data_IF_820467555495
#
_entry.id   IF_820467555495
#
_cell.length_a   1.000
_cell.length_b   1.000
_cell.length_c   1.000
_cell.angle_alpha   90.00
_cell.angle_beta   90.00
_cell.angle_gamma   90.00
#
_symmetry.space_group_name_H-M   'P 1'
#
loop_
_entity.id
_entity.type
_entity.pdbx_description
1 polymer ?
#
# COMPACT_ATOMS: atom_id res chain seq x y z
N UNK A 1 -22.79 -15.11 4.88
CA UNK A 1 -21.80 -14.01 5.13
C UNK A 1 -21.02 -14.06 6.26
N UNK A 2 -19.74 -13.86 6.36
CA UNK A 2 -19.36 -13.67 7.91
C UNK A 2 -19.17 -11.93 8.20
N UNK A 3 -19.77 -11.57 9.17
CA UNK A 3 -20.00 -10.17 9.17
C UNK A 3 -18.82 -9.36 9.00
N UNK A 4 -18.55 -8.13 8.43
CA UNK A 4 -17.53 -7.04 8.22
C UNK A 4 -16.17 -7.29 9.52
N UNK A 5 -17.37 -7.28 10.99
CA UNK A 5 -16.53 -7.09 12.13
C UNK A 5 -15.43 -8.36 12.12
N UNK A 6 -16.29 -9.51 11.92
CA UNK A 6 -15.37 -10.87 12.59
C UNK A 6 -13.74 -10.41 11.03
N UNK A 7 -14.14 -10.19 10.12
CA UNK A 7 -12.95 -10.17 9.16
C UNK A 7 -12.13 -8.78 9.31
N UNK A 8 -12.15 -7.89 10.05
CA UNK A 8 -11.81 -7.09 10.49
C UNK A 8 -10.66 -7.45 11.29
N UNK A 9 -11.22 -8.14 11.98
CA UNK A 9 -10.35 -9.05 13.35
C UNK A 9 -9.93 -10.11 12.70
N UNK A 10 -10.03 -11.11 12.07
CA UNK A 10 -9.09 -11.42 11.30
C UNK A 10 -7.91 -10.68 10.88
N UNK A 11 -7.82 -9.85 10.10
CA UNK A 11 -6.69 -8.96 9.32
C UNK A 11 -5.97 -8.59 10.28
N UNK A 12 -7.03 -7.85 11.36
CA UNK A 12 -6.07 -7.24 12.46
C UNK A 12 -5.65 -8.21 13.48
N UNK A 13 -5.56 -9.78 13.48
CA UNK A 13 -4.65 -10.92 14.00
C UNK A 13 -3.51 -10.87 13.48
N UNK A 14 -2.90 -11.31 14.29
CA UNK A 14 -1.64 -12.14 13.79
C UNK A 14 -1.51 -13.24 13.00
N UNK A 15 -2.38 -13.57 12.78
CA UNK A 15 -2.97 -14.96 12.05
C UNK A 15 -3.30 -14.75 10.26
N UNK A 16 -3.75 -13.37 10.47
CA UNK A 16 -4.37 -12.90 9.16
C UNK A 16 -2.97 -12.04 8.29
N UNK A 17 -2.48 -11.53 9.57
CA UNK A 17 -1.11 -10.90 9.36
C UNK A 17 0.06 -11.69 8.77
N UNK A 18 0.33 -12.63 9.19
CA UNK A 18 1.00 -13.94 8.32
C UNK A 18 0.68 -14.09 7.84
N UNK A 19 -0.85 -14.77 6.90
CA UNK A 19 -1.03 -14.67 5.52
C UNK A 19 -1.31 -13.97 4.58
N UNK A 20 -1.67 -13.07 4.98
CA UNK A 20 -1.15 -11.39 4.28
C UNK A 20 0.86 -11.47 3.56
N UNK A 21 1.61 -11.74 4.77
CA UNK A 21 2.93 -11.64 4.52
C UNK A 21 3.27 -12.71 3.28
N UNK A 22 2.95 -13.99 3.95
CA UNK A 22 3.57 -15.17 2.79
C UNK A 22 2.51 -14.94 1.54
N UNK A 23 1.80 -14.56 1.30
CA UNK A 23 1.05 -14.00 0.10
C UNK A 23 1.51 -12.80 -0.77
N UNK A 24 2.27 -11.71 0.03
CA UNK A 24 3.12 -10.88 -0.39
C UNK A 24 4.42 -11.48 -0.89
N UNK A 25 5.02 -12.38 0.01
CA UNK A 25 6.38 -12.57 -0.32
C UNK A 25 6.25 -13.87 -1.46
N UNK A 26 5.27 -14.31 -1.67
CA UNK A 26 5.31 -15.10 -2.82
C UNK A 26 4.58 -13.64 -4.05
N UNK A 27 4.07 -13.12 -3.95
CA UNK A 27 3.99 -11.84 -5.52
C UNK A 27 5.44 -11.27 -5.68
N UNK A 28 6.19 -11.23 -4.48
CA UNK A 28 7.46 -10.72 -4.82
C UNK A 28 8.60 -11.62 -5.07
N UNK A 29 8.52 -12.84 -5.00
CA UNK A 29 9.17 -13.98 -5.25
C UNK A 29 9.12 -14.48 -6.62
N UNK A 30 7.41 -14.14 -7.54
CA UNK A 30 6.81 -14.64 -8.87
C UNK A 30 5.73 -13.95 -9.05
N UNK A 31 6.42 -12.59 -9.55
CA UNK A 31 5.74 -11.46 -10.25
C UNK A 31 4.01 -12.17 -11.11
N UNK A 32 4.38 -13.41 -11.53
CA UNK A 32 3.65 -14.04 -12.42
C UNK A 32 2.29 -14.61 -11.69
N UNK A 33 2.45 -14.43 -10.37
CA UNK A 33 1.31 -15.05 -9.26
C UNK A 33 0.50 -14.11 -9.18
N UNK A 34 0.85 -12.85 -8.91
CA UNK A 34 0.07 -11.37 -8.78
C UNK A 34 -1.96 -11.71 -8.74
N UNK A 35 -2.24 -12.27 -10.33
CA UNK A 35 -3.14 -12.24 -10.64
C UNK A 35 -4.18 -13.90 -9.65
N UNK A 36 -3.57 -14.41 -9.19
CA UNK A 36 -4.19 -15.39 -8.33
C UNK A 36 -3.98 -15.00 -6.94
N UNK A 37 -3.22 -14.12 -6.30
CA UNK A 37 -2.80 -13.70 -5.34
C UNK A 37 -3.85 -12.67 -4.99
N UNK A 38 -4.25 -11.60 -5.77
CA UNK A 38 -5.51 -10.87 -6.04
C UNK A 38 -7.00 -11.51 -6.02
N UNK A 39 -7.37 -12.81 -6.78
CA UNK A 39 -7.88 -13.46 -6.72
C UNK A 39 -8.09 -13.85 -5.40
N UNK A 40 -7.29 -14.02 -4.12
CA UNK A 40 -7.52 -14.75 -2.77
C UNK A 40 -7.61 -13.46 -2.28
N UNK A 41 -7.20 -12.32 -2.28
CA UNK A 41 -7.43 -11.50 -1.20
C UNK A 41 -8.54 -10.66 -1.57
N UNK A 42 -9.09 -10.25 -2.91
CA UNK A 42 -10.02 -9.34 -3.34
C UNK A 42 -11.32 -9.99 -2.26
N UNK A 43 -11.97 -10.90 -1.75
CA UNK A 43 -13.04 -11.04 -0.97
C UNK A 43 -13.11 -11.03 0.16
N UNK A 44 -11.70 -11.03 0.76
CA UNK A 44 -11.09 -11.10 2.48
C UNK A 44 -10.79 -8.76 2.29
N UNK A 45 -10.45 -8.30 1.17
CA UNK A 45 -10.21 -6.90 1.43
C UNK A 45 -11.28 -6.17 0.75
N UNK A 46 -11.70 -6.25 -0.06
CA UNK A 46 -12.88 -5.49 -0.91
C UNK A 46 -14.47 -6.48 -1.12
N UNK A 47 -15.06 -7.10 0.27
CA UNK A 47 -16.05 -7.80 0.13
C UNK A 47 -17.28 -7.14 -0.31
N UNK A 48 -17.52 -5.36 -0.21
CA UNK A 48 -18.57 -4.61 -0.59
C UNK A 48 -18.37 -3.91 -2.08
N UNK A 49 -17.12 -4.11 -2.65
CA UNK A 49 -16.95 -3.98 -4.58
C UNK A 49 -17.17 -4.62 -4.98
N UNK A 50 -18.59 -4.16 -6.13
CA UNK A 50 -18.45 -4.99 -7.01
C UNK A 50 -17.87 -4.53 -7.95
N UNK A 51 -16.25 -5.10 -8.21
CA UNK A 51 -15.21 -4.70 -9.60
C UNK A 51 -15.75 -5.47 -11.12
N UNK A 52 -16.78 -4.73 -11.91
CA UNK A 52 -16.91 -5.12 -12.95
C UNK A 52 -15.57 -5.73 -13.77
N UNK A 53 -14.44 -5.37 -13.29
CA UNK A 53 -13.35 -6.21 -13.93
C UNK A 53 -12.43 -6.67 -13.34
N UNK A 54 -11.08 -7.59 -13.71
CA UNK A 54 -10.37 -8.19 -13.30
C UNK A 54 -9.45 -7.55 -12.26
N UNK A 55 -9.09 -7.72 -10.99
CA UNK A 55 -8.84 -7.22 -9.41
C UNK A 55 -7.24 -6.58 -9.86
N UNK A 56 -6.94 -6.89 -10.53
CA UNK A 56 -5.07 -6.57 -10.91
C UNK A 56 -4.88 -5.10 -11.37
N UNK A 57 -6.14 -4.24 -10.94
CA UNK A 57 -6.46 -2.57 -11.68
C UNK A 57 -6.68 -2.02 -10.26
N UNK A 58 -6.73 -2.32 -9.31
CA UNK A 58 -7.57 -2.10 -8.10
C UNK A 58 -6.39 -1.53 -7.57
N UNK A 59 -4.95 -1.52 -7.19
CA UNK A 59 -4.34 -1.32 -6.24
C UNK A 59 -2.97 -0.65 -7.43
N UNK A 60 -3.54 -0.72 -8.82
CA UNK A 60 -2.68 -0.11 -10.26
C UNK A 60 -3.50 0.60 -10.65
N UNK A 61 -3.10 1.84 -10.24
CA UNK A 61 -4.29 3.03 -11.12
C UNK A 61 -3.54 3.25 -12.36
N UNK A 62 -4.72 2.37 -13.20
CA UNK A 62 -4.25 1.90 -14.61
C UNK A 62 -4.78 3.31 -15.44
N UNK A 63 -3.95 3.78 -15.83
CA UNK A 63 -3.86 5.21 -16.82
C UNK A 63 -4.86 5.16 -18.01
N UNK A 64 -5.98 4.52 -18.29
CA UNK A 64 -6.91 4.32 -19.40
C UNK A 64 -8.08 5.27 -19.55
N UNK A 65 -8.12 5.99 -20.13
CA UNK A 65 -8.72 7.29 -20.49
C UNK A 65 -10.51 7.31 -20.60
N UNK A 66 -10.86 6.34 -19.72
CA UNK A 66 -12.13 6.46 -19.44
C UNK A 66 -12.27 5.97 -18.07
N UNK A 67 -12.31 6.62 -17.09
CA UNK A 67 -13.32 7.47 -16.01
C UNK A 67 -13.91 6.61 -15.55
N UNK A 68 -13.29 5.62 -14.92
CA UNK A 68 -13.90 4.32 -13.75
C UNK A 68 -12.68 3.94 -12.93
N UNK A 69 -12.09 5.22 -12.25
CA UNK A 69 -11.39 4.86 -10.46
C UNK A 69 -12.91 4.57 -9.62
N UNK A 70 -12.18 3.62 -8.95
CA UNK A 70 -13.22 2.96 -8.02
C UNK A 70 -13.14 4.86 -6.87
N UNK A 71 -14.15 5.08 -7.04
CA UNK A 71 -14.40 6.71 -6.85
C UNK A 71 -13.96 6.65 -5.60
N UNK A 72 -13.17 7.10 -5.14
CA UNK A 72 -11.58 7.49 -3.56
C UNK A 72 -10.98 8.32 -4.49
N UNK A 73 -11.01 9.91 -4.12
CA UNK A 73 -9.82 10.62 -4.36
C UNK A 73 -9.11 10.64 -2.82
N UNK A 74 -7.66 10.93 -3.07
CA UNK A 74 -7.44 10.65 -1.81
C UNK A 74 -5.61 12.29 -2.20
N UNK A 75 -5.42 12.63 -1.74
CA UNK A 75 -4.20 13.36 -1.89
C UNK A 75 -2.84 12.56 -0.94
N UNK A 76 -2.01 12.52 -2.26
CA UNK A 76 -0.97 12.22 -1.36
C UNK A 76 0.50 12.53 -1.46
N UNK A 77 0.90 12.56 0.16
CA UNK A 77 2.42 12.73 0.00
C UNK A 77 3.28 11.81 -0.29
N UNK A 78 4.56 12.09 -1.47
CA UNK A 78 5.47 10.91 -1.94
C UNK A 78 6.54 11.79 -1.86
N UNK A 79 7.31 10.68 -1.03
CA UNK A 79 8.67 10.80 -0.64
C UNK A 79 9.51 10.04 -1.49
N UNK A 80 10.67 10.58 -1.89
CA UNK A 80 11.72 9.22 -2.60
C UNK A 80 13.11 9.65 -1.60
N UNK A 81 13.73 8.68 -0.97
CA UNK A 81 14.29 8.38 -0.11
C UNK A 81 15.79 7.06 -0.54
N UNK A 82 17.09 7.50 0.09
CA UNK A 82 17.77 6.27 -0.34
C UNK A 82 17.09 4.96 -0.17
N UNK A 83 17.49 3.36 -1.26
CA UNK A 83 16.63 2.64 -0.87
C UNK A 83 16.70 1.78 1.01
N UNK A 84 18.05 1.71 0.89
CA UNK A 84 18.80 1.49 1.95
C UNK A 84 17.70 1.87 3.38
N UNK A 85 17.79 3.06 3.78
CA UNK A 85 17.01 4.20 4.46
C UNK A 85 15.40 3.80 5.02
N UNK A 86 14.76 3.02 3.89
CA UNK A 86 13.82 2.69 3.84
C UNK A 86 13.09 2.29 5.11
N UNK A 87 13.70 0.78 5.98
CA UNK A 87 13.44 0.15 7.02
C UNK A 87 12.97 0.95 8.05
N UNK A 88 14.50 2.32 8.13
CA UNK A 88 14.87 3.21 9.49
C UNK A 88 13.48 4.08 9.12
N UNK A 89 13.24 4.71 8.03
CA UNK A 89 11.77 5.45 7.91
C UNK A 89 10.40 5.24 8.19
N UNK A 90 10.35 4.01 7.90
CA UNK A 90 8.84 3.08 7.81
C UNK A 90 8.81 3.00 10.07
N UNK A 91 10.27 2.51 10.40
CA UNK A 91 9.92 2.61 12.07
C UNK A 91 10.05 3.83 12.37
N UNK A 92 10.63 4.75 11.83
CA UNK A 92 10.50 6.14 12.46
C UNK A 92 8.76 6.66 12.48
N UNK A 93 8.19 6.64 11.12
CA UNK A 93 7.15 6.46 10.80
C UNK A 93 6.18 6.00 11.61
N UNK A 94 6.28 4.42 12.45
CA UNK A 94 5.25 4.15 13.01
C UNK A 94 5.25 4.50 14.28
N UNK A 95 6.95 5.07 14.84
CA UNK A 95 6.73 5.94 16.32
C UNK A 95 6.31 6.66 16.41
N UNK A 96 6.10 7.51 15.30
CA UNK A 96 5.28 9.15 15.10
C UNK A 96 4.04 8.74 14.96
N UNK A 97 3.44 7.90 14.70
CA UNK A 97 2.19 7.91 14.98
C UNK A 97 1.50 7.15 16.15
N UNK A 98 2.75 6.48 16.67
CA UNK A 98 2.26 6.22 18.15
C UNK A 98 2.17 7.35 19.26
N UNK A 99 3.12 8.52 18.83
CA UNK A 99 3.53 9.56 19.96
C UNK A 99 2.59 10.60 19.81
N UNK A 100 1.96 10.82 21.23
CA UNK A 100 0.65 12.19 20.96
C UNK A 100 1.77 13.38 20.00
N UNK A 101 0.92 13.91 19.34
CA UNK A 101 1.35 15.30 18.49
C UNK A 101 0.97 16.70 20.33
N UNK A 102 1.74 17.52 19.77
CA UNK A 102 1.34 18.61 20.64
C UNK A 102 -0.08 19.44 21.02
N UNK A 103 -0.83 18.93 20.49
CA UNK A 103 -2.60 19.00 20.60
C UNK A 103 -2.90 17.58 21.80
N UNK A 104 -2.29 16.92 21.67
CA UNK A 104 -2.49 15.46 23.06
C UNK A 104 -3.05 14.37 22.10
N UNK A 105 -3.64 14.64 20.10
CA UNK A 105 -4.07 13.70 19.63
C UNK A 105 -3.33 12.54 19.01
N UNK A 106 -3.81 11.79 18.54
CA UNK A 106 -2.69 10.11 18.01
C UNK A 106 -2.85 11.23 16.63
N UNK A 107 -1.85 10.79 15.50
CA UNK A 107 -1.66 10.36 13.89
C UNK A 107 -2.41 8.89 13.59
N UNK A 108 -3.31 9.15 12.77
CA UNK A 108 -4.32 7.81 12.37
C UNK A 108 -3.69 8.28 10.68
N UNK A 109 -3.46 7.12 10.09
CA UNK A 109 -3.05 6.67 9.06
C UNK A 109 -4.86 6.19 8.35
N UNK A 110 -5.50 6.89 7.64
CA UNK A 110 -6.63 6.58 6.94
C UNK A 110 -6.61 5.88 5.90
N UNK A 111 -5.24 5.30 5.60
CA UNK A 111 -5.08 4.71 4.07
C UNK A 111 -3.96 3.57 4.13
N UNK A 112 -3.76 2.57 3.80
CA UNK A 112 -2.15 1.91 3.66
C UNK A 112 -1.09 3.27 3.38
N UNK A 113 0.07 3.01 3.13
CA UNK A 113 1.40 3.30 3.31
C UNK A 113 1.69 2.85 1.53
N UNK A 114 1.94 3.24 0.44
CA UNK A 114 1.92 2.68 -0.66
C UNK A 114 3.77 3.02 -0.69
N UNK A 115 4.65 1.34 -0.77
CA UNK A 115 5.96 1.12 -0.52
C UNK A 115 6.44 0.82 -1.99
N UNK A 116 7.57 1.89 -3.02
CA UNK A 116 7.61 0.88 -4.20
C UNK A 116 9.37 1.11 -4.12
N UNK A 117 9.96 0.27 -4.61
CA UNK A 117 11.87 0.51 -4.96
C UNK A 117 11.83 0.59 -6.45
N UNK A 118 12.84 1.69 -7.10
CA UNK A 118 13.35 1.31 -8.21
C UNK A 118 14.80 1.14 -8.18
N UNK A 119 14.92 0.57 -9.46
CA UNK A 119 16.99 0.88 -9.12
C UNK A 119 17.25 2.71 -9.70
N UNK A 120 18.59 2.92 -9.63
CA UNK A 120 19.05 4.09 -10.27
C UNK A 120 19.08 4.23 -11.57
N UNK A 121 18.63 5.52 -12.06
CA UNK A 121 18.21 6.02 -13.23
C UNK A 121 19.76 7.07 -13.61
N UNK A 122 19.96 7.56 -14.89
CA UNK A 122 20.80 8.57 -15.52
C UNK A 122 20.06 9.65 -15.66
N UNK A 123 18.85 10.14 -15.38
CA UNK A 123 17.94 10.75 -16.04
C UNK A 123 17.91 12.06 -14.82
N UNK A 124 18.97 12.99 -15.23
CA UNK A 124 19.33 14.02 -14.46
C UNK A 124 18.51 14.56 -13.19
N UNK A 125 16.80 15.11 -13.52
CA UNK A 125 16.16 15.78 -12.72
C UNK A 125 15.20 14.49 -12.11
N UNK A 126 15.60 12.92 -11.82
CA UNK A 126 15.07 12.11 -11.50
C UNK A 126 15.45 12.31 -9.97
N UNK A 127 14.20 12.33 -9.10
CA UNK A 127 14.93 11.67 -7.08
C UNK A 127 16.13 10.16 -7.43
N UNK A 128 15.66 9.66 -8.14
CA UNK A 128 16.50 7.92 -8.72
C UNK A 128 17.35 8.05 -9.13
N UNK A 129 17.90 9.48 -9.68
CA UNK A 129 19.16 10.19 -10.26
C UNK A 129 20.76 9.13 -9.77
N UNK A 130 21.30 8.12 -10.30
CA UNK A 130 22.68 7.67 -9.37
C UNK A 130 22.25 6.75 -8.16
N UNK A 131 20.89 6.34 -8.13
CA UNK A 131 20.58 5.27 -6.50
C UNK A 131 19.59 4.95 -6.87
N UNK A 132 19.67 3.88 -6.09
CA UNK A 132 18.29 3.00 -6.35
C UNK A 132 17.55 3.51 -5.03
N UNK A 133 16.31 3.35 -5.27
CA UNK A 133 15.55 4.58 -4.72
C UNK A 133 14.00 4.01 -4.05
N UNK A 134 13.71 4.42 -2.79
CA UNK A 134 12.29 3.85 -1.89
C UNK A 134 11.65 4.88 -2.06
N UNK A 135 10.44 4.95 -3.10
CA UNK A 135 9.28 5.84 -2.69
C UNK A 135 8.25 5.33 -1.72
N UNK A 136 7.82 6.16 -1.13
CA UNK A 136 6.72 6.20 0.24
C UNK A 136 5.69 7.34 0.26
N UNK A 137 4.43 6.36 -0.35
CA UNK A 137 3.49 7.37 -0.61
C UNK A 137 2.47 7.58 0.88
N UNK A 138 1.98 8.27 0.80
CA UNK A 138 0.93 8.64 2.44
C UNK A 138 -0.06 9.27 1.81
N UNK A 139 -1.21 8.31 1.85
CA UNK A 139 -2.56 8.96 1.21
C UNK A 139 -3.11 9.65 2.63
N UNK A 140 -3.65 10.71 1.98
CA UNK A 140 -4.47 11.19 3.03
C UNK A 140 -6.24 11.39 2.55
N UNK A 141 -7.22 11.09 2.73
CA UNK A 141 -8.82 11.22 2.55
C UNK A 141 -8.49 12.84 2.15
N UNK A 142 -8.98 13.54 1.49
CA UNK A 142 -9.88 14.37 1.36
C UNK A 142 -11.09 15.11 1.62
#
# INVERSE_FOLDING_TARGET
ATPLATRSAFLGSRAGGAVMEGLLALAAADPASTPLVNCALRPLLYPTLEAAESSYLVQCNEHRGSSESVGVRFQVSEFAIPAERCASALSELVRALQAPTASGERLYLSFPVDIRYSAADDIWLSPAHGRATAWIGIPAKR
#
